data_IF_124360168472
#
_entry.id   IF_124360168472
#
_cell.length_a   1.000
_cell.length_b   1.000
_cell.length_c   1.000
_cell.angle_alpha   90.00
_cell.angle_beta   90.00
_cell.angle_gamma   90.00
#
_symmetry.space_group_name_H-M   'P 1'
#
loop_
_entity.id
_entity.type
_entity.pdbx_description
1 polymer ?
#
# COMPACT_ATOMS: atom_id res chain seq x y z
N UNK A 1 0.49 13.41 23.14
CA UNK A 1 0.01 13.84 22.11
C UNK A 1 -1.25 12.84 21.40
N UNK A 2 -1.83 13.18 20.10
CA UNK A 2 -2.98 12.91 20.12
C UNK A 2 -3.29 11.49 19.87
N UNK A 3 -4.18 11.02 19.50
CA UNK A 3 -4.74 9.21 19.48
C UNK A 3 -4.14 8.66 18.20
N UNK A 4 -3.50 9.34 17.25
CA UNK A 4 -2.83 8.60 15.94
C UNK A 4 -1.29 8.17 16.23
N UNK A 5 -0.59 8.45 17.32
CA UNK A 5 0.57 7.88 18.11
C UNK A 5 0.65 6.94 18.81
N UNK A 6 -0.44 6.02 19.17
CA UNK A 6 -1.21 5.27 19.87
C UNK A 6 -1.21 3.59 18.73
N UNK A 7 -1.22 4.18 17.82
CA UNK A 7 -1.94 3.53 16.51
C UNK A 7 -0.47 3.69 15.94
N UNK A 8 0.73 3.48 16.14
CA UNK A 8 2.22 3.34 15.98
C UNK A 8 2.18 1.80 16.13
N UNK A 9 2.35 0.58 14.57
CA UNK A 9 2.61 -0.81 14.80
C UNK A 9 3.77 -0.93 15.32
N UNK A 10 4.90 -0.40 14.96
CA UNK A 10 5.94 -0.95 15.36
C UNK A 10 7.34 0.11 14.72
N UNK A 11 8.30 -0.11 15.47
CA UNK A 11 9.39 0.46 14.77
C UNK A 11 10.44 -0.31 14.56
N UNK A 12 10.88 -0.07 13.45
CA UNK A 12 12.11 -1.15 12.89
C UNK A 12 13.24 -0.83 12.63
N UNK A 13 14.32 -1.28 13.05
CA UNK A 13 15.85 -1.09 12.54
C UNK A 13 15.66 -1.28 11.35
N UNK A 14 16.42 -0.57 10.68
CA UNK A 14 16.86 -0.46 8.70
C UNK A 14 18.28 -1.21 8.53
N UNK A 15 18.21 -2.08 7.78
CA UNK A 15 19.46 -2.55 7.65
C UNK A 15 19.98 -2.21 6.58
N UNK A 16 21.19 -1.95 7.22
CA UNK A 16 22.68 -1.42 6.72
C UNK A 16 23.06 -0.28 7.17
N UNK A 17 21.92 0.33 8.12
CA UNK A 17 21.92 1.85 8.64
C UNK A 17 21.65 1.46 10.13
N UNK A 18 23.01 1.84 11.24
CA UNK A 18 22.52 1.69 12.39
C UNK A 18 22.22 2.84 13.20
N UNK A 19 21.61 3.72 12.35
CA UNK A 19 21.20 5.07 12.96
C UNK A 19 20.07 5.61 12.27
N UNK A 20 19.40 4.48 11.81
CA UNK A 20 18.01 4.57 11.48
C UNK A 20 17.33 3.54 11.67
N UNK A 21 15.95 4.54 12.32
CA UNK A 21 14.71 3.35 12.07
C UNK A 21 13.34 3.56 11.64
N UNK A 22 12.86 3.06 10.71
CA UNK A 22 11.26 2.61 10.20
C UNK A 22 10.44 2.50 11.03
N UNK A 23 9.22 3.34 11.46
CA UNK A 23 7.72 3.54 11.74
C UNK A 23 7.08 3.49 10.57
N UNK A 24 5.71 2.09 10.85
CA UNK A 24 5.21 1.91 10.66
C UNK A 24 3.83 2.26 11.27
N UNK A 25 2.57 2.76 10.38
CA UNK A 25 1.72 3.48 10.79
C UNK A 25 0.27 2.06 9.27
N UNK A 26 -0.78 2.02 10.38
CA UNK A 26 -1.61 1.80 9.59
C UNK A 26 -3.13 2.59 9.72
N UNK A 27 -4.10 1.51 8.65
CA UNK A 27 -5.18 2.30 8.77
C UNK A 27 -5.58 4.39 9.27
N UNK A 28 -5.85 5.06 9.27
CA UNK A 28 -6.56 6.20 9.87
C UNK A 28 -5.32 7.17 10.00
N UNK A 29 -4.70 6.40 11.21
CA UNK A 29 -3.34 6.93 11.66
C UNK A 29 -2.78 7.23 10.79
N UNK A 30 -1.82 6.29 10.10
CA UNK A 30 -1.31 6.94 8.65
C UNK A 30 -1.73 7.65 8.20
N UNK A 31 -2.93 8.21 7.92
CA UNK A 31 -4.06 9.17 6.93
C UNK A 31 -3.61 10.61 8.18
N UNK A 32 -4.02 10.85 9.12
CA UNK A 32 -3.96 11.58 10.13
C UNK A 32 -2.25 11.97 10.17
N UNK A 33 -0.68 10.70 10.04
CA UNK A 33 0.09 11.51 10.43
C UNK A 33 0.51 12.12 8.85
N UNK A 34 0.21 11.56 7.92
CA UNK A 34 0.23 12.75 6.74
C UNK A 34 0.26 14.05 6.68
N UNK A 35 -0.93 14.18 7.68
CA UNK A 35 -1.73 16.07 7.76
C UNK A 35 -0.53 16.63 8.89
N UNK A 36 0.31 15.99 9.70
CA UNK A 36 0.61 16.57 10.79
C UNK A 36 2.52 17.42 10.23
N UNK A 37 3.11 18.22 10.44
CA UNK A 37 3.95 18.76 11.04
C UNK A 37 5.32 17.67 11.09
N UNK A 38 6.46 17.82 10.41
CA UNK A 38 7.72 17.22 11.61
C UNK A 38 7.74 16.90 12.59
N UNK A 39 7.84 18.35 12.87
CA UNK A 39 8.22 18.40 14.84
C UNK A 39 6.69 17.29 15.41
N UNK A 40 5.31 17.70 15.19
CA UNK A 40 4.36 16.88 15.53
C UNK A 40 4.37 15.67 15.94
N UNK A 41 5.07 15.19 14.47
CA UNK A 41 5.65 13.71 13.99
C UNK A 41 6.42 12.97 15.06
N UNK A 42 7.43 14.01 15.57
CA UNK A 42 8.58 13.65 16.14
C UNK A 42 8.39 13.56 17.56
N UNK A 43 7.62 14.45 18.02
CA UNK A 43 7.19 14.38 19.28
C UNK A 43 6.28 13.72 19.81
N UNK A 44 5.15 13.25 18.66
CA UNK A 44 4.60 12.29 19.33
C UNK A 44 5.56 10.58 19.42
N UNK A 45 6.35 10.24 18.16
CA UNK A 45 7.06 9.30 18.13
C UNK A 45 8.12 9.32 19.52
N UNK A 46 8.38 10.31 19.55
CA UNK A 46 9.37 10.81 21.06
C UNK A 46 8.78 10.03 22.49
N UNK A 47 7.46 10.59 22.68
CA UNK A 47 6.87 10.54 23.75
C UNK A 47 6.67 8.89 24.11
N UNK A 48 6.32 8.22 22.72
CA UNK A 48 6.27 6.77 23.09
C UNK A 48 7.74 5.85 23.14
N UNK A 49 8.52 6.50 22.09
CA UNK A 49 9.89 6.00 22.55
C UNK A 49 10.30 6.12 23.98
N UNK A 50 10.46 7.37 24.69
CA UNK A 50 10.56 7.62 26.45
C UNK A 50 9.58 6.88 27.10
N UNK A 51 8.07 6.51 26.71
CA UNK A 51 7.32 5.94 27.39
C UNK A 51 7.68 4.23 27.55
N UNK A 52 8.22 3.67 26.75
CA UNK A 52 8.81 2.55 26.25
C UNK A 52 9.96 1.82 26.59
N UNK A 53 11.10 3.13 26.13
CA UNK A 53 12.68 2.19 26.71
C UNK A 53 13.79 3.52 27.71
N UNK A 54 12.78 4.59 27.76
CA UNK A 54 13.07 5.81 28.22
C UNK A 54 13.69 5.99 29.27
N UNK A 55 13.09 4.87 30.27
CA UNK A 55 13.99 4.49 31.81
C UNK A 55 15.21 3.81 31.70
N UNK A 56 15.49 3.08 30.64
CA UNK A 56 16.73 2.15 30.33
C UNK A 56 18.01 2.88 29.12
N UNK A 57 17.39 3.77 28.07
CA UNK A 57 18.00 4.07 27.44
C UNK A 57 17.64 5.90 26.96
N UNK A 58 18.86 6.43 26.90
CA UNK A 58 18.42 7.99 26.66
C UNK A 58 18.72 7.72 24.88
N UNK A 59 17.44 8.29 24.62
CA UNK A 59 16.97 8.12 23.41
C UNK A 59 16.95 9.64 22.29
N UNK A 60 18.10 9.64 21.58
CA UNK A 60 18.61 11.58 21.31
C UNK A 60 17.26 11.24 20.10
N UNK A 61 17.29 12.52 19.91
CA UNK A 61 16.34 13.39 19.22
C UNK A 61 16.78 12.96 17.35
N UNK A 62 15.47 12.47 16.34
CA UNK A 62 15.98 12.17 15.15
C UNK A 62 16.77 13.41 14.68
N UNK A 63 17.72 13.76 13.27
CA UNK A 63 18.00 14.34 12.68
C UNK A 63 16.99 15.06 11.78
N UNK A 64 16.63 13.90 11.24
CA UNK A 64 15.62 14.37 10.22
C UNK A 64 14.26 13.04 9.91
N UNK A 65 13.39 13.39 9.37
CA UNK A 65 12.21 12.06 8.84
C UNK A 65 12.28 12.55 7.23
N UNK A 66 12.33 11.11 7.19
CA UNK A 66 11.76 10.46 5.88
C UNK A 66 10.33 10.01 6.47
N UNK A 67 9.15 10.60 5.01
CA UNK A 67 7.73 10.47 5.37
C UNK A 67 7.49 9.97 3.85
N UNK A 68 6.52 8.55 3.69
CA UNK A 68 5.65 8.62 2.76
C UNK A 68 4.49 9.37 2.42
N UNK A 69 4.19 9.88 2.03
CA UNK A 69 2.86 10.87 1.73
C UNK A 69 1.61 9.61 0.35
N UNK A 70 1.51 8.03 0.32
CA UNK A 70 1.12 7.27 -0.14
C UNK A 70 -0.28 7.46 -0.35
N UNK A 71 -1.09 7.93 0.84
CA UNK A 71 -2.47 7.98 1.05
C UNK A 71 -3.01 9.63 0.50
N UNK A 72 -2.41 10.74 -0.01
CA UNK A 72 -2.70 11.92 -0.36
C UNK A 72 -2.00 12.04 -1.45
N UNK A 73 -1.11 11.12 -2.11
CA UNK A 73 -0.32 11.58 -3.41
C UNK A 73 -1.19 10.71 -4.23
N UNK A 74 -1.40 11.93 -5.20
CA UNK A 74 -2.64 11.77 -6.45
C UNK A 74 -1.93 10.57 -6.94
N UNK A 75 -1.48 9.87 -7.48
CA UNK A 75 -0.91 8.83 -8.45
C UNK A 75 -1.56 7.83 -7.76
N UNK A 76 -1.34 7.57 -6.42
CA UNK A 76 -1.69 5.93 -5.48
C UNK A 76 -2.68 6.09 -4.81
N UNK A 77 -2.95 6.88 -3.89
CA UNK A 77 -4.18 7.24 -3.59
C UNK A 77 -4.56 5.59 -2.35
N UNK A 78 -3.70 5.84 -1.60
CA UNK A 78 -3.39 4.17 -0.77
C UNK A 78 -2.27 3.64 -0.91
N UNK A 79 -1.75 2.70 -0.07
CA UNK A 79 -0.38 1.66 -0.40
C UNK A 79 -0.77 0.64 -1.45
N UNK A 80 -1.84 -0.44 -0.78
CA UNK A 80 -1.97 -1.30 -1.74
C UNK A 80 -3.38 -1.75 -1.37
N UNK A 81 -3.82 -2.57 -2.19
CA UNK A 81 -5.44 -2.92 -2.12
C UNK A 81 -5.56 -3.98 -0.91
N UNK A 82 -6.60 -4.18 -0.63
CA UNK A 82 -7.05 -5.66 0.34
C UNK A 82 -9.05 -5.29 0.01
N UNK A 83 -8.83 -6.59 0.83
CA UNK A 83 -10.56 -6.86 0.69
C UNK A 83 -10.81 -6.23 1.77
N UNK A 84 -12.10 -6.38 1.88
CA UNK A 84 -13.03 -5.14 3.21
C UNK A 84 -14.00 -6.39 3.31
N UNK A 85 -14.47 -6.19 4.57
CA UNK A 85 -15.55 -7.21 4.69
C UNK A 85 -16.98 -7.11 4.02
N UNK A 86 -17.20 -5.55 3.43
CA UNK A 86 -18.03 -5.42 2.60
C UNK A 86 -17.89 -6.10 0.94
N UNK A 87 -16.53 -6.44 0.81
CA UNK A 87 -16.50 -6.82 -0.60
C UNK A 87 -16.85 -8.10 -0.26
N UNK A 88 -16.68 -9.08 0.60
CA UNK A 88 -16.63 -10.52 0.96
C UNK A 88 -18.23 -10.37 1.47
N UNK A 89 -18.85 -9.77 1.88
CA UNK A 89 -20.07 -9.84 1.89
C UNK A 89 -21.17 -10.09 0.78
N UNK A 90 -20.42 -9.09 -0.17
CA UNK A 90 -21.11 -8.77 -1.59
C UNK A 90 -20.70 -9.92 -2.75
N UNK A 91 -19.58 -10.62 -1.93
CA UNK A 91 -18.77 -11.96 -2.99
C UNK A 91 -18.02 -11.24 -4.15
N UNK A 92 -17.78 -10.13 -4.06
CA UNK A 92 -16.47 -9.44 -4.76
C UNK A 92 -15.07 -10.07 -4.55
N UNK A 93 -14.36 -9.76 -5.55
CA UNK A 93 -13.21 -10.27 -5.14
C UNK A 93 -12.26 -9.65 -6.15
N UNK A 94 -10.63 -9.93 -6.28
CA UNK A 94 -9.75 -9.88 -6.97
C UNK A 94 -10.23 -9.87 -8.47
N UNK A 95 -10.79 -11.07 -8.92
CA UNK A 95 -10.80 -11.19 -10.30
C UNK A 95 -12.32 -10.63 -11.21
N UNK A 96 -13.01 -10.16 -9.85
CA UNK A 96 -14.23 -9.18 -10.62
C UNK A 96 -13.33 -7.95 -11.21
N UNK A 97 -12.31 -7.58 -10.35
CA UNK A 97 -11.39 -6.28 -11.00
C UNK A 97 -10.67 -6.37 -12.24
N UNK A 98 -10.45 -7.98 -12.36
CA UNK A 98 -9.83 -8.20 -13.98
C UNK A 98 -10.52 -8.35 -15.06
N UNK A 99 -11.74 -8.09 -15.04
CA UNK A 99 -12.95 -8.33 -15.83
C UNK A 99 -12.54 -7.57 -17.21
N UNK A 100 -12.13 -7.93 -18.33
CA UNK A 100 -12.25 -6.86 -19.54
C UNK A 100 -14.07 -6.40 -19.74
N UNK A 101 -13.09 -5.21 -20.21
CA UNK A 101 -14.53 -4.69 -20.95
C UNK A 101 -14.06 -4.96 -22.48
N UNK A 102 -15.52 -5.29 -23.29
CA UNK A 102 -15.83 -6.04 -23.95
C UNK A 102 -16.33 -5.22 -25.19
N UNK A 103 -16.37 -4.94 -26.69
CA UNK A 103 -17.44 -4.81 -27.14
C UNK A 103 -18.20 -5.36 -27.39
N UNK A 104 -19.65 -5.50 -28.56
CA UNK A 104 -20.36 -6.07 -29.34
C UNK A 104 -20.26 -7.30 -29.22
N UNK A 105 -19.10 -7.48 -30.11
CA UNK A 105 -18.08 -8.65 -31.18
C UNK A 105 -17.37 -9.35 -29.88
N UNK A 106 -17.08 -9.29 -29.03
CA UNK A 106 -16.44 -9.41 -28.08
C UNK A 106 -14.59 -9.25 -27.89
N UNK A 107 -14.87 -7.99 -28.61
CA UNK A 107 -13.26 -7.50 -28.69
C UNK A 107 -13.15 -7.05 -27.12
N UNK A 108 -11.68 -7.55 -26.42
CA UNK A 108 -11.70 -6.72 -25.28
C UNK A 108 -11.04 -4.99 -25.88
N UNK A 109 -11.59 -4.03 -25.08
CA UNK A 109 -11.33 -2.70 -25.30
C UNK A 109 -10.43 -2.43 -24.37
N UNK A 110 -10.74 -2.91 -23.59
CA UNK A 110 -10.03 -2.47 -21.98
C UNK A 110 -9.60 -3.45 -20.99
N UNK A 111 -8.40 -3.86 -21.02
CA UNK A 111 -7.98 -5.04 -20.02
C UNK A 111 -7.43 -4.37 -18.73
N UNK A 112 -7.38 -4.75 -17.28
CA UNK A 112 -7.12 -4.56 -16.39
C UNK A 112 -5.86 -5.67 -15.57
N UNK A 113 -4.76 -4.46 -15.42
CA UNK A 113 -3.58 -5.41 -14.58
C UNK A 113 -3.30 -4.70 -13.84
N UNK A 114 -2.24 -5.04 -12.69
CA UNK A 114 -1.86 -4.78 -11.37
C UNK A 114 -1.66 -5.27 -10.51
N UNK A 115 -1.61 -4.96 -9.46
CA UNK A 115 -1.87 -5.91 -7.86
C UNK A 115 -3.19 -6.16 -7.82
N UNK A 116 -4.04 -5.47 -7.57
CA UNK A 116 -5.31 -5.43 -6.90
C UNK A 116 -6.27 -6.44 -8.40
N UNK A 117 -5.43 -6.59 -9.18
CA UNK A 117 -6.39 -7.74 -10.31
C UNK A 117 -5.89 -9.30 -10.41
N UNK A 118 -5.14 -9.12 -9.19
CA UNK A 118 -4.51 -10.88 -8.96
C UNK A 118 -5.44 -11.73 -7.73
N UNK A 119 -6.15 -12.69 -8.12
CA UNK A 119 -6.53 -13.34 -6.78
C UNK A 119 -6.29 -13.96 -5.86
N UNK A 120 -4.87 -13.62 -5.82
CA UNK A 120 -4.42 -14.71 -4.80
C UNK A 120 -2.68 -13.70 -4.13
N UNK A 121 -2.57 -13.06 -5.00
CA UNK A 121 -0.86 -12.37 -5.05
C UNK A 121 -1.55 -10.77 -4.80
N UNK A 122 -2.61 -10.64 -4.83
CA UNK A 122 -2.73 -9.24 -4.78
C UNK A 122 -2.16 -8.22 -3.49
N UNK A 123 -1.73 -7.04 -3.23
CA UNK A 123 -1.18 -6.37 -2.65
C UNK A 123 0.37 -6.94 -2.94
N UNK A 124 0.84 -7.49 -3.70
CA UNK A 124 2.01 -8.14 -4.33
C UNK A 124 2.36 -7.27 -5.24
N UNK A 125 4.03 -7.28 -5.20
CA UNK A 125 4.83 -7.13 -6.57
C UNK A 125 5.12 -8.33 -7.89
N UNK A 126 5.25 -9.36 -7.02
CA UNK A 126 4.83 -10.49 -7.74
C UNK A 126 3.21 -10.84 -8.59
N UNK A 127 2.22 -10.29 -7.79
CA UNK A 127 1.16 -10.08 -8.23
C UNK A 127 1.57 -9.38 -9.78
N UNK A 128 1.20 -7.58 -9.13
CA UNK A 128 1.68 -7.44 -10.55
C UNK A 128 1.48 -7.64 -11.67
N UNK A 129 3.20 -8.15 -11.73
CA UNK A 129 4.25 -8.71 -13.02
C UNK A 129 3.16 -9.84 -13.17
N UNK A 130 3.38 -10.78 -12.93
CA UNK A 130 1.76 -11.75 -13.09
C UNK A 130 0.44 -11.17 -13.90
N UNK A 131 -0.10 -10.49 -13.56
CA UNK A 131 -1.35 -10.27 -13.91
C UNK A 131 -0.87 -9.08 -15.23
N UNK A 132 0.31 -8.59 -15.16
CA UNK A 132 0.92 -7.62 -16.50
C UNK A 132 0.99 -8.57 -17.58
N UNK A 133 1.62 -9.61 -17.58
CA UNK A 133 1.70 -10.72 -18.22
C UNK A 133 0.28 -11.48 -18.63
N UNK A 134 -0.38 -12.05 -17.76
CA UNK A 134 -1.59 -12.27 -18.15
C UNK A 134 -2.73 -11.53 -19.16
N UNK A 135 -2.76 -9.84 -19.33
CA UNK A 135 -2.81 -9.34 -20.11
C UNK A 135 -2.49 -8.89 -21.29
N UNK A 136 -0.95 -8.88 -21.20
CA UNK A 136 -0.05 -9.19 -22.32
C UNK A 136 -0.49 -10.37 -23.10
N UNK A 137 -0.56 -11.80 -22.47
CA UNK A 137 -1.04 -12.58 -23.43
C UNK A 137 -2.82 -12.62 -24.11
N UNK A 138 -3.10 -11.95 -23.20
CA UNK A 138 -4.64 -11.72 -23.52
C UNK A 138 -4.39 -11.13 -24.56
N UNK A 139 -4.43 -10.36 -25.07
CA UNK A 139 -3.42 -8.97 -26.33
C UNK A 139 -3.53 -10.18 -27.45
N UNK A 140 -2.11 -10.63 -27.35
CA UNK A 140 -1.14 -11.42 -28.65
C UNK A 140 -2.48 -12.64 -28.54
N UNK A 141 -3.10 -13.65 -28.36
CA UNK A 141 -4.12 -14.45 -28.23
C UNK A 141 -5.49 -13.66 -28.87
N UNK A 142 -5.59 -12.83 -28.79
CA UNK A 142 -6.78 -11.84 -29.35
C UNK A 142 -6.53 -11.34 -30.56
N UNK A 143 -5.36 -11.07 -30.81
CA UNK A 143 -4.73 -10.71 -32.33
C UNK A 143 -4.48 -11.81 -33.29
N UNK A 144 -4.21 -12.81 -32.92
CA UNK A 144 -3.51 -13.79 -33.06
C UNK A 144 -5.30 -14.96 -33.84
N UNK A 145 -6.18 -14.40 -33.43
CA UNK A 145 -7.34 -15.50 -33.00
C UNK A 145 -8.18 -14.46 -34.64
N UNK A 146 -7.75 -13.16 -34.56
CA UNK A 146 -8.59 -11.85 -34.80
C UNK A 146 -9.14 -12.61 -36.48
N UNK A 147 -10.32 -12.41 -36.95
CA UNK A 147 -10.77 -12.66 -38.33
C UNK A 147 -10.44 -11.74 -38.95
N UNK A 148 -9.48 -11.84 -40.23
CA UNK A 148 -9.31 -10.83 -40.96
C UNK A 148 -10.43 -10.16 -41.43
#
# INVERSE_FOLDING_TARGET
HGSWAAYTYAFHPVVNHDRMMCVWFSGQSGRTMESLTEEEVTEGLMELLNKFVGKIYNVPQPEAILRSDWWSYPHTLGAYSYRTVLSDSRNLSNSDLAEPVLDVNNKPILLFAGEATHSRYFSLVNGAIETGRREAHNIISYMKNKPK
#
